data_IF_535134026844
#
_entry.id   IF_535134026844
#
_cell.length_a   1.000
_cell.length_b   1.000
_cell.length_c   1.000
_cell.angle_alpha   90.00
_cell.angle_beta   90.00
_cell.angle_gamma   90.00
#
_symmetry.space_group_name_H-M   'P 1'
#
loop_
_entity.id
_entity.type
_entity.pdbx_description
1 polymer ?
#
# COMPACT_ATOMS: atom_id res chain seq x y z
N UNK A 1 -5.78 12.15 -7.58
CA UNK A 1 -4.42 11.43 -6.82
C UNK A 1 -4.53 10.00 -6.14
N UNK A 2 -3.85 9.19 -6.06
CA UNK A 2 -3.90 7.81 -5.16
C UNK A 2 -3.16 8.02 -4.07
N UNK A 3 -3.29 7.26 -2.97
CA UNK A 3 -2.06 6.61 -1.86
C UNK A 3 -2.47 5.45 -1.87
N UNK A 4 -1.54 4.33 -1.63
CA UNK A 4 -0.88 2.87 -1.78
C UNK A 4 -0.68 2.85 -0.16
N UNK A 5 -1.53 1.96 0.85
CA UNK A 5 -0.70 1.96 2.04
C UNK A 5 -0.11 0.52 1.85
N UNK A 6 0.92 0.21 2.84
CA UNK A 6 1.91 -1.24 2.34
C UNK A 6 2.28 -1.37 4.01
N UNK A 7 2.59 -2.49 4.31
CA UNK A 7 3.03 -2.84 5.57
C UNK A 7 3.37 -4.86 5.76
N UNK A 8 4.50 -5.01 6.13
CA UNK A 8 5.17 -6.70 6.17
C UNK A 8 3.46 -7.14 7.28
N UNK A 9 3.16 -8.19 7.13
CA UNK A 9 1.79 -8.32 7.63
C UNK A 9 2.22 -8.74 9.15
N UNK A 10 3.02 -9.82 9.36
CA UNK A 10 4.28 -9.96 10.46
C UNK A 10 5.94 -10.07 10.36
N UNK A 11 6.48 -9.24 11.36
CA UNK A 11 5.50 -8.59 12.28
C UNK A 11 5.47 -7.21 12.19
N UNK A 12 5.63 -6.51 11.27
CA UNK A 12 5.23 -5.29 11.50
C UNK A 12 3.74 -4.68 10.98
N UNK A 13 3.75 -3.87 12.13
CA UNK A 13 2.84 -3.47 12.57
C UNK A 13 2.54 -1.66 12.24
N UNK A 14 3.65 -1.83 11.30
CA UNK A 14 3.68 0.41 10.62
C UNK A 14 3.64 -0.18 9.69
N UNK A 15 2.24 0.47 9.00
CA UNK A 15 1.98 1.04 7.69
C UNK A 15 2.84 2.04 6.81
N UNK A 16 3.10 2.18 5.75
CA UNK A 16 4.05 2.98 4.99
C UNK A 16 2.78 3.28 3.85
N UNK A 17 2.87 4.31 4.22
CA UNK A 17 2.05 5.71 2.82
C UNK A 17 2.76 5.94 1.35
N UNK A 18 2.74 5.40 0.18
CA UNK A 18 3.09 6.32 -1.01
C UNK A 18 2.02 6.84 -2.02
N UNK A 19 2.05 8.22 -2.04
CA UNK A 19 1.48 8.92 -2.49
C UNK A 19 1.84 8.95 -4.04
N UNK A 20 0.94 8.59 -4.97
CA UNK A 20 1.08 8.49 -6.47
C UNK A 20 0.05 9.78 -7.02
N UNK A 21 0.18 10.20 -8.44
CA UNK A 21 -0.62 11.09 -9.33
C UNK A 21 -1.22 10.31 -10.15
N UNK A 22 -0.64 8.84 -10.11
CA UNK A 22 -0.84 7.88 -11.25
C UNK A 22 -1.88 6.71 -10.84
N UNK A 23 -2.33 5.67 -11.28
CA UNK A 23 -3.55 4.46 -11.00
C UNK A 23 -2.44 3.63 -10.75
N UNK A 24 -1.14 3.66 -11.41
CA UNK A 24 -0.49 2.75 -10.88
C UNK A 24 1.39 3.13 -9.86
N UNK A 25 1.48 2.43 -9.31
CA UNK A 25 3.00 2.70 -8.32
C UNK A 25 3.77 1.22 -8.45
N UNK A 26 5.12 1.11 -8.16
CA UNK A 26 5.84 0.63 -8.11
C UNK A 26 6.18 0.69 -6.58
N UNK A 27 6.29 -0.71 -5.11
CA UNK A 27 6.51 -0.67 -4.10
C UNK A 27 7.96 -1.66 -4.02
N UNK A 28 9.21 -0.84 -4.01
CA UNK A 28 10.07 -1.45 -4.09
C UNK A 28 10.87 -1.80 -2.97
N UNK A 29 12.28 -2.24 -2.94
CA UNK A 29 12.56 -2.62 -1.62
C UNK A 29 11.92 -2.83 -0.24
N UNK A 30 11.28 -4.24 -0.67
CA UNK A 30 10.39 -5.11 0.28
C UNK A 30 11.22 -6.04 0.83
N UNK A 31 11.29 -6.64 2.12
CA UNK A 31 11.77 -8.01 2.29
C UNK A 31 11.79 -9.09 1.48
N UNK A 32 12.23 -10.01 0.89
CA UNK A 32 12.33 -11.44 0.57
C UNK A 32 11.29 -12.37 1.33
N UNK A 33 10.87 -12.73 1.19
CA UNK A 33 9.75 -14.13 1.74
C UNK A 33 9.12 -13.58 2.66
N UNK A 34 8.63 -12.28 2.26
CA UNK A 34 7.93 -11.43 3.29
C UNK A 34 6.29 -11.42 2.81
N UNK A 35 5.37 -11.84 3.50
CA UNK A 35 3.58 -11.44 3.25
C UNK A 35 3.56 -10.18 3.51
N UNK A 36 3.60 -9.23 2.18
CA UNK A 36 2.64 -8.22 2.44
C UNK A 36 1.27 -7.61 2.45
N UNK A 37 1.02 -6.24 2.97
CA UNK A 37 -0.46 -6.62 2.65
C UNK A 37 -0.53 -4.85 2.02
N UNK A 38 -1.73 -4.63 1.23
CA UNK A 38 -1.27 -3.41 0.48
C UNK A 38 -3.12 -3.36 0.24
N UNK A 39 -3.32 -1.51 0.42
CA UNK A 39 -4.70 -1.38 -0.06
C UNK A 39 -4.17 0.15 -0.75
N UNK A 40 -5.32 0.36 -1.71
CA UNK A 40 -5.33 1.62 -2.44
C UNK A 40 -6.67 2.64 -2.07
N UNK A 41 -6.22 4.23 -1.89
CA UNK A 41 -7.38 5.04 -1.80
C UNK A 41 -6.79 5.87 -2.77
N UNK A 42 -7.99 6.68 -3.31
CA UNK A 42 -8.08 7.78 -4.04
C UNK A 42 -8.57 8.84 -2.78
N UNK A 43 -7.60 9.64 -3.23
CA UNK A 43 -7.41 10.96 -2.48
C UNK A 43 -8.16 12.83 -3.58
N UNK A 44 -8.67 12.88 -2.88
CA UNK A 44 -9.37 13.98 -3.79
C UNK A 44 -8.98 15.25 -3.15
N UNK A 45 -9.20 16.18 -3.59
CA UNK A 45 -8.56 17.72 -2.67
C UNK A 45 -9.18 18.05 -1.51
N UNK A 46 -10.27 17.86 -1.11
CA UNK A 46 -10.81 17.95 -0.17
C UNK A 46 -10.43 16.54 0.97
N UNK A 47 -10.97 15.54 0.08
CA UNK A 47 -10.65 14.12 1.27
C UNK A 47 -10.02 13.46 0.89
N UNK A 48 -9.48 12.31 1.99
CA UNK A 48 -9.00 11.05 1.12
C UNK A 48 -10.40 9.88 1.35
N UNK A 49 -10.81 9.32 0.15
CA UNK A 49 -11.43 8.05 0.17
C UNK A 49 -11.15 7.02 0.90
N UNK A 50 -12.73 6.45 0.70
CA UNK A 50 -12.20 4.70 1.80
C UNK A 50 -11.40 4.28 0.91
N UNK A 51 -10.36 3.15 1.71
CA UNK A 51 -9.72 2.43 1.62
C UNK A 51 -10.30 0.81 0.68
N UNK A 52 -9.47 1.10 -0.26
CA UNK A 52 -10.06 -0.28 -1.16
C UNK A 52 -9.46 -1.72 -0.31
N UNK A 53 -10.48 -3.15 -0.34
CA UNK A 53 -10.20 -4.47 0.47
C UNK A 53 -8.26 -4.25 0.28
N UNK A 54 -8.16 -5.11 1.18
CA UNK A 54 -6.80 -5.10 1.55
C UNK A 54 -6.19 -6.58 0.40
N UNK A 55 -5.31 -5.98 -0.26
CA UNK A 55 -4.32 -7.43 -1.11
C UNK A 55 -3.01 -7.84 -0.48
N UNK A 56 -3.56 -9.02 -0.41
CA UNK A 56 -1.98 -10.00 0.31
C UNK A 56 -0.93 -10.48 -0.77
N UNK A 57 -0.04 -9.94 -0.52
CA UNK A 57 1.12 -10.77 -1.56
C UNK A 57 2.42 -11.02 -0.80
N UNK A 58 3.07 -12.05 -1.36
CA UNK A 58 4.22 -13.09 -1.10
C UNK A 58 5.28 -12.34 -1.80
N UNK A 59 6.44 -11.97 -1.08
CA UNK A 59 7.74 -11.42 -2.23
C UNK A 59 8.34 -12.67 -2.44
N UNK A 60 8.93 -13.03 -3.40
CA UNK A 60 10.06 -13.86 -3.83
C UNK A 60 11.50 -13.52 -3.71
#
# INVERSE_FOLDING_TARGET
>A
KFTVRYREKEPSNTWNYQTCPSTSTVIDNLKPDAQYEFAVRANTNTNSGVWSPPVIHKTA
#
